data_IF_855807393091
#
_entry.id   IF_855807393091
#
_cell.length_a   1.000
_cell.length_b   1.000
_cell.length_c   1.000
_cell.angle_alpha   90.00
_cell.angle_beta   90.00
_cell.angle_gamma   90.00
#
_symmetry.space_group_name_H-M   'P 1'
#
loop_
_entity.id
_entity.type
_entity.pdbx_description
1 polymer ?
#
# COMPACT_ATOMS: atom_id res chain seq x y z
N UNK A 1 0.04 0.34 13.48
CA UNK A 1 -1.01 -0.86 13.35
C UNK A 1 -2.12 -0.34 12.46
N UNK A 2 -2.87 0.47 13.08
CA UNK A 2 -4.45 1.03 12.41
C UNK A 2 -3.86 1.59 10.82
N UNK A 3 -2.68 2.19 10.47
CA UNK A 3 -2.51 2.97 9.28
C UNK A 3 -1.89 1.97 8.27
N UNK A 4 -1.19 1.57 8.76
CA UNK A 4 -0.11 0.37 8.15
C UNK A 4 -1.01 -0.88 7.79
N UNK A 5 -1.59 -1.28 8.90
CA UNK A 5 -2.60 -2.86 9.31
C UNK A 5 -3.61 -2.69 8.98
N UNK A 6 -4.34 -1.65 9.05
CA UNK A 6 -6.18 -1.51 9.08
C UNK A 6 -6.77 -2.62 10.26
N UNK A 7 -5.64 -2.55 11.56
CA UNK A 7 -6.56 -3.46 12.63
C UNK A 7 -7.32 -2.66 13.38
N UNK A 8 -8.60 -2.83 13.66
CA UNK A 8 -9.46 -1.90 13.92
C UNK A 8 -9.13 -1.60 15.90
N UNK A 9 -8.64 -2.67 16.34
CA UNK A 9 -8.32 -2.77 17.77
C UNK A 9 -6.34 -2.52 18.12
N UNK A 10 -6.03 -1.59 17.13
CA UNK A 10 -4.62 -1.12 17.09
C UNK A 10 -4.36 -0.75 18.40
N UNK A 11 -4.89 0.35 18.79
CA UNK A 11 -4.45 1.33 20.11
C UNK A 11 -4.40 0.20 21.05
N UNK A 12 -5.40 -1.22 21.42
CA UNK A 12 -5.93 -1.62 22.67
C UNK A 12 -3.94 -2.68 22.18
N UNK A 13 -4.31 -3.09 20.97
CA UNK A 13 -3.15 -4.44 20.95
C UNK A 13 -1.97 -2.96 21.35
N UNK A 14 -1.53 -1.77 20.85
CA UNK A 14 -0.44 -1.62 21.12
C UNK A 14 0.21 -1.19 22.41
N UNK A 15 -0.86 -0.61 23.13
CA UNK A 15 -0.88 -0.49 24.65
C UNK A 15 -0.66 -1.78 25.20
N UNK A 16 -1.08 -3.05 24.94
CA UNK A 16 -1.17 -4.21 25.72
C UNK A 16 0.41 -4.49 25.48
N UNK A 17 1.07 -4.26 24.37
CA UNK A 17 2.34 -4.71 24.12
C UNK A 17 3.48 -4.26 24.37
N UNK A 18 3.21 -3.11 24.58
CA UNK A 18 3.96 -1.85 25.59
C UNK A 18 4.01 -2.61 26.78
N UNK A 19 2.78 -2.76 27.31
CA UNK A 19 3.10 -3.04 28.90
C UNK A 19 3.82 -4.58 29.09
N UNK A 20 3.95 -5.20 28.26
CA UNK A 20 3.78 -6.33 28.44
C UNK A 20 6.06 -6.76 27.95
N UNK A 21 6.05 -5.82 26.93
CA UNK A 21 7.48 -5.59 26.94
C UNK A 21 8.02 -4.82 27.97
N UNK A 22 7.57 -4.04 28.71
CA UNK A 22 8.38 -3.61 30.00
C UNK A 22 9.11 -5.30 31.00
N UNK A 23 7.95 -6.05 31.13
CA UNK A 23 8.71 -7.31 31.55
C UNK A 23 9.05 -8.29 31.08
N UNK A 24 9.07 -8.64 29.86
CA UNK A 24 9.10 -9.28 28.60
C UNK A 24 9.37 -9.06 27.45
N UNK A 25 10.99 -8.97 26.82
CA UNK A 25 11.06 -8.51 25.51
C UNK A 25 10.26 -9.53 24.49
N UNK A 26 9.55 -9.07 23.73
CA UNK A 26 9.56 -10.15 21.88
C UNK A 26 10.63 -9.95 21.46
N UNK A 27 11.01 -11.38 21.22
CA UNK A 27 12.77 -12.43 20.48
C UNK A 27 12.22 -12.55 19.65
N UNK A 28 10.96 -13.54 19.66
CA UNK A 28 10.52 -14.20 18.57
C UNK A 28 8.63 -13.87 18.03
N UNK A 29 8.69 -13.97 16.58
CA UNK A 29 7.67 -13.98 15.90
C UNK A 29 6.44 -14.54 16.69
N UNK A 30 6.54 -15.91 17.54
CA UNK A 30 5.09 -16.58 18.05
C UNK A 30 5.25 -16.37 19.15
N UNK A 31 6.01 -15.48 19.92
CA UNK A 31 5.79 -14.81 21.61
C UNK A 31 4.85 -13.47 21.12
N UNK A 32 5.15 -12.90 19.69
CA UNK A 32 4.37 -11.76 19.53
C UNK A 32 3.02 -11.81 18.95
N UNK A 33 2.98 -13.29 17.97
CA UNK A 33 1.79 -13.70 17.94
C UNK A 33 0.62 -14.00 18.82
N UNK A 34 0.92 -14.84 19.70
CA UNK A 34 0.39 -15.44 20.98
C UNK A 34 0.09 -14.06 21.51
N UNK A 35 0.51 -13.17 22.04
CA UNK A 35 0.23 -12.02 23.11
C UNK A 35 -1.02 -11.33 22.02
N UNK A 36 -0.52 -11.06 21.20
CA UNK A 36 -1.53 -10.78 19.83
C UNK A 36 -3.28 -11.54 20.32
N UNK A 37 -3.08 -12.46 20.04
CA UNK A 37 -4.05 -13.62 20.03
C UNK A 37 -4.49 -13.39 21.35
N UNK A 38 -4.18 -13.17 22.43
CA UNK A 38 -4.75 -13.39 23.62
C UNK A 38 -5.49 -11.88 23.75
N UNK A 39 -4.78 -10.72 23.34
CA UNK A 39 -5.39 -9.20 23.36
C UNK A 39 -7.19 -9.48 22.53
N UNK A 40 -7.02 -9.67 21.00
CA UNK A 40 -7.90 -9.22 20.40
C UNK A 40 -8.71 -10.75 20.18
N UNK A 41 -8.46 -12.09 20.55
CA UNK A 41 -9.23 -13.15 20.27
C UNK A 41 -9.19 -13.87 18.86
N UNK A 42 -8.85 -15.05 18.79
CA UNK A 42 -8.94 -15.35 17.26
C UNK A 42 -10.83 -15.49 16.97
N UNK A 43 -11.13 -14.66 15.29
CA UNK A 43 -12.37 -14.42 15.08
C UNK A 43 -12.36 -14.49 13.49
N UNK A 44 -13.03 -15.17 13.07
CA UNK A 44 -12.62 -16.44 11.91
C UNK A 44 -11.51 -17.13 11.37
N UNK A 45 -11.26 -17.30 9.94
CA UNK A 45 -9.85 -17.90 9.50
C UNK A 45 -8.79 -17.37 9.24
N UNK A 46 -8.57 -15.78 9.16
CA UNK A 46 -7.31 -14.82 9.24
C UNK A 46 -6.92 -14.76 10.92
N UNK A 47 -5.90 -15.18 11.24
CA UNK A 47 -5.12 -14.83 12.28
C UNK A 47 -5.24 -13.95 12.51
N UNK A 48 -5.45 -12.92 13.87
CA UNK A 48 -5.65 -11.82 14.72
C UNK A 48 -4.41 -10.94 14.17
N UNK A 49 -2.99 -11.60 14.74
CA UNK A 49 -1.96 -11.09 14.41
C UNK A 49 -1.22 -10.49 12.53
N UNK A 50 -2.06 -11.65 11.94
CA UNK A 50 -1.95 -10.68 10.29
C UNK A 50 -1.57 -9.26 10.23
N UNK A 51 -2.80 -8.65 10.12
CA UNK A 51 -2.50 -7.05 10.17
C UNK A 51 -1.31 -6.09 10.79
N UNK A 52 -1.21 -6.74 12.56
CA UNK A 52 -0.11 -6.45 13.12
C UNK A 52 1.00 -6.52 12.04
N UNK A 53 1.61 -7.74 11.80
CA UNK A 53 2.49 -8.52 11.20
C UNK A 53 2.67 -7.33 10.22
N UNK A 54 1.61 -7.71 9.22
CA UNK A 54 1.44 -7.08 7.94
C UNK A 54 2.34 -5.26 8.43
N UNK A 55 1.61 -4.64 9.12
CA UNK A 55 2.10 -3.17 9.26
C UNK A 55 3.40 -2.74 10.19
N UNK A 56 3.86 -4.02 10.83
CA UNK A 56 5.26 -3.66 11.35
C UNK A 56 6.08 -4.03 10.03
N UNK A 57 5.60 -5.33 9.03
CA UNK A 57 6.99 -5.56 7.97
C UNK A 57 6.57 -4.02 7.17
N UNK A 58 5.68 -3.43 6.94
CA UNK A 58 5.98 -2.03 6.04
C UNK A 58 6.25 -0.83 6.79
N UNK A 59 6.12 -1.00 8.21
CA UNK A 59 6.94 0.03 8.93
C UNK A 59 8.62 -0.01 8.84
N UNK A 60 8.40 -1.39 9.19
CA UNK A 60 10.44 -1.41 9.33
C UNK A 60 11.20 -1.32 8.18
N UNK A 61 10.24 -1.98 6.77
CA UNK A 61 11.04 -1.64 5.82
C UNK A 61 10.92 -0.62 4.62
N UNK A 62 10.05 0.85 5.20
CA UNK A 62 9.56 1.71 4.87
C UNK A 62 9.08 1.94 3.39
N UNK A 63 8.21 0.52 3.32
CA UNK A 63 7.85 0.32 2.00
C UNK A 63 6.86 1.13 1.14
N UNK A 64 6.39 1.76 1.93
CA UNK A 64 5.10 2.91 0.81
C UNK A 64 6.27 4.42 1.09
N UNK A 65 7.62 4.48 1.70
CA UNK A 65 8.12 5.41 1.48
C UNK A 65 9.29 5.20 0.02
N UNK A 66 9.97 3.79 -0.12
CA UNK A 66 10.51 3.43 -1.08
C UNK A 66 9.39 3.23 -2.47
N UNK A 67 8.27 2.65 -2.36
CA UNK A 67 7.31 2.93 -3.33
C UNK A 67 6.84 4.22 -4.26
N UNK A 68 6.66 5.21 -2.80
CA UNK A 68 6.46 6.67 -3.34
C UNK A 68 7.89 7.15 -4.42
N UNK A 69 9.10 7.24 -3.51
CA UNK A 69 10.75 7.40 -3.98
C UNK A 69 10.70 6.44 -5.67
N UNK A 70 10.92 5.15 -5.35
CA UNK A 70 11.02 4.59 -6.90
C UNK A 70 10.09 5.22 -7.60
N UNK A 71 8.55 5.04 -7.68
CA UNK A 71 7.88 5.70 -8.64
C UNK A 71 7.99 6.89 -9.03
N UNK A 72 8.96 8.06 -8.13
CA UNK A 72 9.15 9.60 -8.78
C UNK A 72 10.28 9.19 -9.72
N UNK A 73 11.25 8.47 -9.13
CA UNK A 73 12.47 8.48 -9.91
C UNK A 73 12.39 7.06 -10.99
N UNK A 74 11.75 6.27 -11.13
CA UNK A 74 11.67 5.87 -12.21
C UNK A 74 10.57 6.41 -13.13
N UNK A 75 9.41 7.23 -12.89
CA UNK A 75 9.05 7.68 -14.12
C UNK A 75 10.20 9.05 -14.26
N UNK A 76 10.62 9.52 -13.68
CA UNK A 76 11.56 10.20 -14.03
C UNK A 76 12.55 10.39 -15.52
N UNK A 77 12.70 9.07 -15.48
CA UNK A 77 14.33 8.32 -15.76
C UNK A 77 13.62 7.49 -17.59
N UNK A 78 12.14 7.69 -17.71
CA UNK A 78 11.49 7.24 -18.99
C UNK A 78 11.59 7.73 -19.81
N UNK A 79 12.09 7.41 -21.30
CA UNK A 79 12.05 7.90 -22.12
C UNK A 79 10.44 8.29 -22.85
N UNK A 80 10.06 9.37 -23.45
CA UNK A 80 8.85 9.24 -24.10
C UNK A 80 8.15 8.22 -25.17
N UNK A 81 7.08 7.50 -24.82
CA UNK A 81 6.24 6.71 -25.29
C UNK A 81 6.80 5.19 -24.16
N UNK A 82 7.57 5.42 -23.31
CA UNK A 82 7.89 4.53 -22.30
C UNK A 82 6.95 4.32 -21.66
N UNK A 83 6.80 2.95 -21.02
CA UNK A 83 5.24 2.57 -20.12
C UNK A 83 6.30 1.71 -18.53
N UNK A 84 5.66 2.50 -17.61
CA UNK A 84 5.97 1.88 -16.59
C UNK A 84 4.21 1.10 -15.88
N UNK A 85 4.93 -0.37 -15.51
CA UNK A 85 3.78 -1.40 -14.65
C UNK A 85 3.73 -1.32 -13.57
N UNK A 86 2.83 -1.28 -12.83
CA UNK A 86 3.14 -1.40 -10.76
C UNK A 86 2.17 -2.55 -10.80
N UNK A 87 2.68 -3.58 -10.06
CA UNK A 87 1.86 -4.76 -9.70
C UNK A 87 1.90 -4.14 -7.76
N UNK A 88 0.91 -4.32 -7.20
CA UNK A 88 0.51 -3.94 -5.81
C UNK A 88 -0.39 -4.82 -5.40
N UNK A 89 -0.39 -5.55 -3.84
CA UNK A 89 -0.70 -6.78 -3.37
C UNK A 89 -1.60 -5.85 -2.49
N UNK A 90 -1.82 -5.02 -1.53
CA UNK A 90 -2.61 -4.01 -0.55
C UNK A 90 -3.17 -2.71 -1.07
N UNK A 91 -4.41 -2.44 -0.25
CA UNK A 91 -5.09 -1.12 -0.93
C UNK A 91 -3.83 0.41 -0.34
N UNK A 92 -3.51 0.36 0.53
CA UNK A 92 -2.59 1.54 0.98
C UNK A 92 -1.45 1.65 -1.01
N UNK A 93 -0.59 0.55 -0.95
CA UNK A 93 0.17 0.43 -2.27
C UNK A 93 -0.57 1.06 -3.76
N UNK A 94 -1.98 0.37 -3.69
CA UNK A 94 -2.90 0.73 -5.05
C UNK A 94 -2.74 1.88 -4.96
N UNK A 95 -3.55 2.52 -3.53
CA UNK A 95 -4.06 4.23 -3.80
C UNK A 95 -2.71 5.19 -3.61
N UNK A 96 -1.58 4.69 -3.68
CA UNK A 96 -0.18 5.86 -4.27
C UNK A 96 0.01 5.16 -5.18
N UNK A 97 0.29 4.52 -5.88
CA UNK A 97 0.10 4.21 -7.69
C UNK A 97 -0.64 5.07 -8.16
N UNK A 98 -2.13 4.74 -7.59
CA UNK A 98 -3.60 5.46 -8.54
C UNK A 98 -2.92 6.79 -8.43
N UNK A 99 -3.15 7.55 -6.94
CA UNK A 99 -3.04 8.79 -7.02
C UNK A 99 -1.69 9.70 -8.02
N UNK A 100 -0.73 8.75 -7.73
CA UNK A 100 0.46 9.15 -8.96
C UNK A 100 0.49 9.34 -9.79
N UNK A 101 -0.22 8.10 -10.56
CA UNK A 101 -0.74 8.33 -12.17
C UNK A 101 -1.40 8.98 -12.34
N UNK A 102 -2.57 9.34 -11.59
CA UNK A 102 -3.56 10.18 -12.05
C UNK A 102 -3.25 11.73 -11.69
N UNK A 103 -2.29 12.13 -10.89
CA UNK A 103 -2.13 13.21 -10.57
C UNK A 103 -1.05 13.70 -11.38
N UNK A 104 -0.02 13.00 -12.18
CA UNK A 104 0.90 13.29 -13.51
C UNK A 104 0.12 12.90 -14.68
N UNK A 105 -0.99 12.61 -14.57
CA UNK A 105 -2.13 11.87 -16.23
C UNK A 105 -2.96 13.29 -16.35
N UNK A 106 -2.89 14.27 -15.11
CA UNK A 106 -4.21 15.15 -14.80
C UNK A 106 -3.63 16.54 -15.54
N UNK A 107 -3.75 17.16 -16.40
CA UNK A 107 -3.52 18.17 -17.21
C UNK A 107 -4.08 19.64 -16.64
N UNK A 108 -4.97 19.34 -15.95
CA UNK A 108 -5.88 21.03 -15.08
C UNK A 108 -5.80 20.27 -13.78
N UNK A 109 -4.97 21.62 -13.04
CA UNK A 109 -5.22 21.97 -11.54
C UNK A 109 -5.96 22.29 -11.33
N UNK A 110 -7.17 22.30 -10.11
CA UNK A 110 -8.00 23.01 -9.57
C UNK A 110 -7.61 23.58 -8.28
N UNK A 111 -7.68 24.42 -7.59
CA UNK A 111 -7.44 24.41 -6.02
C UNK A 111 -8.00 25.55 -5.53
N UNK A 112 -8.58 25.60 -4.40
CA UNK A 112 -9.77 26.52 -3.93
C UNK A 112 -9.29 28.13 -3.76
N UNK A 113 -7.93 28.08 -3.42
CA UNK A 113 -7.44 29.58 -3.40
C UNK A 113 -7.23 29.94 -4.79
N UNK A 114 -7.41 29.39 -6.14
CA UNK A 114 -6.96 30.12 -7.61
C UNK A 114 -8.67 30.61 -7.66
N UNK A 115 -8.33 31.62 -8.67
CA UNK A 115 -9.40 32.12 -9.73
C UNK A 115 -9.94 31.54 -10.93
N UNK A 116 -9.01 30.62 -10.99
CA UNK A 116 -9.66 29.60 -12.38
C UNK A 116 -8.06 28.54 -12.28
N UNK A 117 -9.04 26.93 -13.04
CA UNK A 117 -7.78 25.93 -12.85
C UNK A 117 -7.30 26.44 -14.00
N UNK A 118 -5.28 25.68 -13.20
CA UNK A 118 -4.39 26.30 -14.13
C UNK A 118 -3.63 24.69 -14.71
N UNK A 119 -3.29 25.28 -15.70
CA UNK A 119 -1.96 24.04 -16.46
C UNK A 119 -1.17 23.17 -15.26
N UNK A 120 -1.32 21.74 -14.91
CA UNK A 120 -0.39 20.64 -14.77
C UNK A 120 1.06 20.87 -15.32
N UNK A 121 1.86 21.41 -14.22
CA UNK A 121 3.57 21.45 -14.79
C UNK A 121 3.95 19.62 -14.56
N UNK A 122 3.07 19.06 -13.72
CA UNK A 122 3.66 17.49 -13.66
C UNK A 122 3.22 16.65 -14.53
N UNK A 123 2.34 16.92 -15.49
CA UNK A 123 1.42 16.45 -16.19
C UNK A 123 2.29 15.65 -17.36
N UNK A 124 3.46 14.72 -16.90
CA UNK A 124 4.07 13.71 -17.77
C UNK A 124 3.80 12.76 -17.88
N UNK A 125 2.29 12.30 -17.64
CA UNK A 125 1.72 10.61 -18.20
C UNK A 125 0.73 10.13 -18.72
N UNK A 126 0.37 9.52 -19.49
CA UNK A 126 -0.79 9.18 -19.67
C UNK A 126 -1.27 7.90 -19.06
N UNK A 127 -2.39 8.30 -18.79
CA UNK A 127 -3.00 6.45 -18.23
C UNK A 127 -3.64 5.95 -18.77
N UNK A 128 -3.07 3.97 -19.41
CA UNK A 128 -3.20 3.32 -20.15
C UNK A 128 -4.29 2.51 -19.48
N UNK A 129 -4.23 2.39 -18.02
CA UNK A 129 -5.55 1.77 -17.19
C UNK A 129 -6.11 2.21 -16.15
N UNK A 130 -7.48 2.84 -16.83
CA UNK A 130 -8.09 3.47 -15.35
C UNK A 130 -8.62 2.89 -14.25
N UNK A 131 -9.31 1.47 -14.73
CA UNK A 131 -8.78 0.60 -13.26
C UNK A 131 -7.84 -0.30 -13.63
N UNK A 132 -7.63 -0.68 -12.24
CA UNK A 132 -6.79 -1.76 -11.68
C UNK A 132 -6.93 -3.16 -12.80
N UNK A 133 -6.08 -3.64 -13.24
CA UNK A 133 -6.65 -5.10 -13.84
C UNK A 133 -5.91 -6.24 -12.21
N UNK A 134 -7.09 -6.97 -12.62
CA UNK A 134 -6.96 -8.41 -11.34
C UNK A 134 -6.86 -9.20 -12.14
N UNK A 135 -6.54 -10.39 -11.40
CA UNK A 135 -5.97 -11.50 -11.65
C UNK A 135 -7.28 -12.03 -12.16
N UNK A 136 -7.30 -12.95 -13.30
CA UNK A 136 -8.74 -14.15 -13.48
C UNK A 136 -8.52 -15.24 -12.58
N UNK A 137 -9.80 -16.13 -12.48
CA UNK A 137 -10.10 -17.02 -11.16
C UNK A 137 -8.82 -18.45 -11.60
N UNK A 138 -8.59 -18.66 -12.57
CA UNK A 138 -7.44 -19.49 -12.89
C UNK A 138 -6.24 -19.42 -12.36
N UNK A 139 -5.58 -18.03 -12.31
CA UNK A 139 -4.61 -17.59 -11.90
C UNK A 139 -4.69 -17.80 -9.99
N UNK A 140 -5.99 -17.31 -9.67
CA UNK A 140 -6.13 -17.25 -8.30
C UNK A 140 -6.15 -18.57 -7.71
N UNK A 141 -6.67 -19.52 -8.55
CA UNK A 141 -6.41 -21.26 -7.77
C UNK A 141 -5.27 -21.17 -8.19
N UNK A 142 -4.36 -21.70 -9.03
CA UNK A 142 -2.99 -21.66 -9.29
C UNK A 142 -2.12 -21.26 -8.33
N UNK A 143 -2.42 -19.93 -8.33
CA UNK A 143 -1.48 -18.72 -7.33
C UNK A 143 -2.43 -17.99 -6.37
N UNK A 144 -2.36 -19.07 -5.45
CA UNK A 144 -3.55 -18.08 -4.15
C UNK A 144 -2.64 -16.26 -3.69
N UNK A 145 -1.54 -16.63 -4.13
CA UNK A 145 -0.95 -15.28 -3.68
C UNK A 145 -1.40 -13.69 -4.39
N UNK A 146 -1.76 -14.54 -5.72
CA UNK A 146 -2.39 -13.07 -6.67
C UNK A 146 -3.21 -12.77 -6.51
N UNK A 147 -4.43 -13.27 -5.45
CA UNK A 147 -5.61 -12.99 -5.64
C UNK A 147 -5.96 -11.55 -5.02
N UNK A 148 -4.65 -10.96 -4.45
CA UNK A 148 -4.79 -9.02 -4.08
C UNK A 148 -3.78 -8.66 -4.83
N UNK A 149 -3.62 -8.97 -6.38
CA UNK A 149 -2.74 -8.43 -7.13
C UNK A 149 -3.48 -7.30 -7.62
N UNK A 150 -3.47 -6.17 -8.07
CA UNK A 150 -3.78 -5.00 -8.87
C UNK A 150 -2.77 -4.22 -9.69
N UNK A 151 -2.57 -4.78 -10.63
CA UNK A 151 -1.89 -4.06 -11.97
C UNK A 151 -1.99 -2.94 -12.52
N UNK A 152 -1.14 -1.96 -12.62
CA UNK A 152 -1.53 -0.48 -13.37
C UNK A 152 -0.82 -0.13 -13.89
N UNK A 153 -0.87 0.66 -15.58
CA UNK A 153 0.23 1.18 -16.58
C UNK A 153 -0.32 2.54 -16.80
N UNK A 154 1.13 3.00 -17.05
CA UNK A 154 0.58 4.39 -17.28
C UNK A 154 2.19 4.60 -18.34
N UNK A 155 2.02 5.55 -18.94
CA UNK A 155 2.97 5.81 -20.50
C UNK A 155 3.59 7.31 -20.41
N UNK A 156 4.49 7.54 -20.25
CA UNK A 156 5.16 8.74 -20.74
C UNK A 156 5.09 9.34 -22.00
N UNK A 157 4.80 10.76 -21.37
CA UNK A 157 3.97 11.69 -22.44
C UNK A 157 5.48 12.58 -22.92
#
# INVERSE_FOLDING_TARGET
>A
FRDLGEEPAARRIASQLVKQRKSTPFLETMQLAKAIEKIVWRHGRRHPATQVFQALRMEVNDELGALGEGLRELTARLEIGARIAVITFHSLEDRIVKNFFRDRSREWLDRPEWPAPQRNPDCILTLITSKPIEPGEIEQRNNPRSRSAKLRVAEKR
#
